data_IF_199421341049
#
_entry.id   IF_199421341049
#
_cell.length_a   1.000
_cell.length_b   1.000
_cell.length_c   1.000
_cell.angle_alpha   90.00
_cell.angle_beta   90.00
_cell.angle_gamma   90.00
#
_symmetry.space_group_name_H-M   'P 1'
#
loop_
_entity.id
_entity.type
_entity.pdbx_description
1 polymer ?
#
# COMPACT_ATOMS: atom_id res chain seq x y z
N UNK A 1 29.00 15.37 -15.52
CA UNK A 1 28.64 14.39 -14.55
C UNK A 1 27.18 14.53 -14.59
N UNK A 2 25.74 15.58 -15.67
CA UNK A 2 24.95 14.98 -15.22
C UNK A 2 24.06 14.30 -16.24
N UNK A 3 25.39 14.00 -17.30
CA UNK A 3 24.67 12.82 -18.48
C UNK A 3 24.50 11.33 -17.84
N UNK A 4 25.37 10.93 -16.89
CA UNK A 4 25.16 9.69 -16.41
C UNK A 4 24.17 9.15 -15.35
N UNK A 5 23.46 10.15 -14.68
CA UNK A 5 22.16 9.64 -13.97
C UNK A 5 21.25 9.61 -14.68
N UNK A 6 20.83 10.03 -16.06
CA UNK A 6 19.89 10.23 -16.95
C UNK A 6 19.86 8.70 -17.81
N UNK A 7 20.86 8.17 -18.27
CA UNK A 7 21.23 6.86 -18.96
C UNK A 7 20.77 5.61 -17.71
N UNK A 8 20.92 6.04 -16.83
CA UNK A 8 20.70 4.76 -15.34
C UNK A 8 19.28 4.74 -15.23
N UNK A 9 18.19 5.68 -15.06
CA UNK A 9 16.83 6.05 -15.01
C UNK A 9 16.34 5.51 -16.16
N UNK A 10 16.90 5.76 -17.08
CA UNK A 10 16.62 5.02 -18.54
C UNK A 10 16.66 3.87 -18.41
N UNK A 11 18.04 2.95 -17.92
CA UNK A 11 18.45 1.67 -17.36
C UNK A 11 17.03 1.08 -17.10
N UNK A 12 17.19 1.21 -15.95
CA UNK A 12 15.97 1.02 -14.89
C UNK A 12 14.60 1.21 -15.19
N UNK A 13 14.60 1.80 -16.15
CA UNK A 13 13.17 2.02 -16.79
C UNK A 13 12.92 1.02 -17.50
N UNK A 14 13.99 0.14 -18.14
CA UNK A 14 13.61 -0.48 -19.12
C UNK A 14 13.54 -1.36 -18.56
N UNK A 15 14.37 -2.19 -17.42
CA UNK A 15 14.60 -3.46 -16.93
C UNK A 15 13.35 -3.41 -16.20
N UNK A 16 12.48 -2.36 -15.53
CA UNK A 16 10.91 -2.74 -15.16
C UNK A 16 10.60 -3.21 -16.37
N UNK A 17 10.32 -2.77 -17.65
CA UNK A 17 9.37 -3.25 -18.71
C UNK A 17 9.61 -4.70 -18.96
N UNK A 18 11.12 -5.15 -19.26
CA UNK A 18 11.29 -5.96 -19.28
C UNK A 18 10.39 -7.54 -18.07
N UNK A 19 11.12 -6.71 -16.93
CA UNK A 19 10.54 -7.43 -16.03
C UNK A 19 8.91 -7.85 -15.51
N UNK A 20 8.52 -6.62 -16.10
CA UNK A 20 7.14 -6.32 -16.18
C UNK A 20 6.27 -7.77 -16.67
N UNK A 21 7.13 -7.59 -18.08
CA UNK A 21 6.49 -8.44 -19.32
C UNK A 21 6.47 -10.01 -18.91
N UNK A 22 7.88 -10.46 -18.39
CA UNK A 22 8.35 -11.85 -17.82
C UNK A 22 7.76 -12.18 -16.93
N UNK A 23 6.89 -11.34 -15.50
CA UNK A 23 6.33 -11.48 -14.54
C UNK A 23 5.16 -11.79 -14.79
N UNK A 24 4.28 -11.01 -15.99
CA UNK A 24 3.03 -10.70 -16.39
C UNK A 24 2.81 -12.18 -17.31
N UNK A 25 3.50 -12.84 -18.26
CA UNK A 25 3.53 -14.28 -18.33
C UNK A 25 3.30 -15.63 -17.26
N UNK A 26 3.98 -14.83 -16.20
CA UNK A 26 3.90 -16.20 -14.76
C UNK A 26 2.79 -15.73 -14.43
N UNK A 27 2.71 -15.03 -14.02
CA UNK A 27 1.48 -14.29 -13.24
C UNK A 27 -0.27 -14.78 -13.92
N UNK A 28 0.02 -14.35 -15.18
CA UNK A 28 -1.70 -14.91 -15.90
C UNK A 28 -1.92 -16.08 -15.58
N UNK A 29 -1.50 -17.40 -15.29
CA UNK A 29 -1.75 -18.31 -14.73
C UNK A 29 -2.32 -18.95 -13.93
N UNK A 30 -2.52 -17.65 -12.85
CA UNK A 30 -3.40 -17.52 -12.10
C UNK A 30 -4.32 -16.68 -11.95
N UNK A 31 -4.16 -16.24 -13.20
CA UNK A 31 -4.97 -14.66 -13.16
C UNK A 31 -4.63 -13.40 -12.18
N UNK A 32 -3.67 -13.46 -12.15
CA UNK A 32 -2.78 -12.40 -11.06
C UNK A 32 -2.04 -11.30 -11.85
N UNK A 33 -2.32 -10.09 -11.45
CA UNK A 33 -1.61 -8.98 -12.39
C UNK A 33 -0.29 -8.64 -11.91
N UNK A 34 0.79 -8.46 -12.59
CA UNK A 34 2.14 -8.04 -11.99
C UNK A 34 2.34 -6.85 -11.10
N UNK A 35 1.36 -5.94 -11.27
CA UNK A 35 1.72 -5.24 -9.72
C UNK A 35 2.41 -4.22 -9.67
N UNK A 36 3.24 -3.72 -8.76
CA UNK A 36 4.11 -3.36 -8.24
C UNK A 36 5.74 -4.31 -8.26
N UNK A 37 5.40 -5.42 -8.47
CA UNK A 37 6.29 -6.29 -8.44
C UNK A 37 7.75 -5.75 -8.77
N UNK A 38 8.00 -5.19 -10.13
CA UNK A 38 8.70 -5.23 -11.00
C UNK A 38 9.32 -4.11 -10.27
N UNK A 39 8.70 -2.59 -10.28
CA UNK A 39 9.49 -1.68 -9.44
C UNK A 39 10.15 -2.17 -8.16
N UNK A 40 9.39 -2.96 -7.36
CA UNK A 40 10.19 -3.43 -5.96
C UNK A 40 10.85 -4.00 -6.21
N UNK A 41 11.02 -5.23 -6.60
CA UNK A 41 12.44 -5.65 -7.31
C UNK A 41 13.58 -4.75 -8.24
N UNK A 42 13.30 -4.25 -8.89
CA UNK A 42 14.59 -2.80 -9.49
C UNK A 42 15.02 -2.35 -8.59
N UNK A 43 14.26 -1.47 -7.72
CA UNK A 43 14.63 -0.58 -6.53
C UNK A 43 15.29 -1.20 -5.79
N UNK A 44 14.90 -2.47 -5.00
CA UNK A 44 15.63 -2.85 -4.03
C UNK A 44 17.17 -3.19 -4.89
N UNK A 45 16.95 -4.03 -6.06
CA UNK A 45 18.57 -4.42 -6.49
C UNK A 45 19.02 -3.45 -7.10
N UNK A 46 18.89 -1.87 -7.35
CA UNK A 46 19.41 -0.84 -7.46
C UNK A 46 20.05 -0.21 -6.37
N UNK A 47 19.31 0.17 -5.07
CA UNK A 47 19.51 0.37 -3.38
C UNK A 47 20.85 -0.42 -3.09
N UNK A 48 20.69 -1.73 -2.98
CA UNK A 48 21.65 -3.19 -3.01
C UNK A 48 23.04 -3.05 -3.51
N UNK A 49 22.77 -2.41 -4.99
CA UNK A 49 23.90 -2.05 -6.01
C UNK A 49 24.80 -0.86 -5.40
N UNK A 50 23.91 0.37 -4.94
CA UNK A 50 24.89 1.46 -4.24
C UNK A 50 25.36 1.59 -3.03
N UNK A 51 24.57 0.95 -2.14
CA UNK A 51 25.10 1.39 -0.57
C UNK A 51 24.78 2.59 -0.34
N UNK A 52 25.22 2.67 0.68
CA UNK A 52 25.50 4.08 1.41
C UNK A 52 26.77 4.71 1.20
N UNK A 53 27.56 3.57 1.11
CA UNK A 53 29.34 4.24 1.12
C UNK A 53 29.85 3.75 -0.98
N UNK A 54 28.82 4.14 -1.66
CA UNK A 54 28.92 4.67 -2.93
C UNK A 54 29.81 5.63 -3.37
N UNK A 55 30.81 5.58 -4.18
CA UNK A 55 31.16 7.07 -4.71
C UNK A 55 30.25 8.06 -5.09
N UNK A 56 29.19 7.85 -6.02
CA UNK A 56 29.26 8.56 -7.26
C UNK A 56 27.17 9.05 -6.80
N UNK A 57 26.71 7.66 -5.92
CA UNK A 57 24.83 7.74 -5.97
C UNK A 57 24.82 6.59 -4.21
N UNK A 58 25.36 7.69 -3.17
CA UNK A 58 25.29 7.07 -2.33
C UNK A 58 23.34 7.12 -1.63
N UNK A 59 23.40 6.75 -0.71
CA UNK A 59 21.73 6.57 -0.06
C UNK A 59 21.86 6.59 0.95
N UNK A 60 20.82 7.05 1.80
CA UNK A 60 20.67 7.15 3.70
C UNK A 60 20.40 5.54 3.86
N UNK A 61 20.76 4.83 4.59
CA UNK A 61 20.83 3.51 5.10
C UNK A 61 19.36 3.57 6.27
N UNK A 62 18.67 2.57 6.09
CA UNK A 62 17.35 2.86 6.70
C UNK A 62 17.48 2.08 8.16
N UNK A 63 18.01 2.82 9.72
CA UNK A 63 17.47 2.20 10.72
C UNK A 63 16.44 1.35 11.04
N UNK A 64 16.25 0.49 11.71
CA UNK A 64 15.08 -0.44 11.70
C UNK A 64 14.36 0.80 12.62
N UNK A 65 13.39 0.37 12.87
CA UNK A 65 11.92 0.74 13.10
C UNK A 65 12.03 0.92 14.31
N UNK A 66 12.57 0.14 14.93
CA UNK A 66 12.85 0.11 17.02
C UNK A 66 13.85 -0.14 17.36
N UNK A 67 14.75 0.72 16.18
CA UNK A 67 15.70 1.59 17.41
C UNK A 67 15.36 2.61 18.05
N UNK A 68 15.36 2.01 19.41
CA UNK A 68 14.81 3.02 20.57
C UNK A 68 15.80 3.73 21.02
N UNK A 69 15.87 4.67 20.60
CA UNK A 69 16.79 5.88 21.52
C UNK A 69 16.06 5.92 22.80
N UNK A 70 16.88 5.11 23.90
CA UNK A 70 16.20 5.14 25.06
C UNK A 70 15.57 5.88 26.35
N UNK A 71 15.74 7.47 26.07
CA UNK A 71 15.51 8.69 26.63
C UNK A 71 14.06 9.49 26.21
N UNK A 72 13.61 9.52 25.18
CA UNK A 72 12.86 10.60 24.58
C UNK A 72 11.44 11.08 24.50
N UNK A 73 10.71 10.04 25.15
CA UNK A 73 9.44 9.60 24.65
C UNK A 73 8.36 9.68 25.97
N UNK A 74 8.62 9.95 26.77
CA UNK A 74 7.43 10.30 27.67
C UNK A 74 6.11 10.92 27.17
N UNK A 75 5.08 10.51 26.55
CA UNK A 75 4.09 11.13 26.08
C UNK A 75 3.46 12.08 27.32
N UNK A 76 3.53 13.39 27.65
CA UNK A 76 2.95 14.18 28.58
C UNK A 76 1.50 14.25 28.05
N UNK A 77 0.34 14.34 28.91
CA UNK A 77 -0.83 14.14 28.57
C UNK A 77 -0.73 15.60 27.83
N UNK A 78 0.04 16.73 28.15
CA UNK A 78 -0.34 18.05 27.58
C UNK A 78 0.28 18.18 25.88
N UNK A 79 0.84 16.91 25.47
CA UNK A 79 1.27 16.91 24.19
C UNK A 79 0.07 15.92 22.98
N UNK A 80 -1.12 16.00 23.75
CA UNK A 80 -1.67 15.46 23.15
C UNK A 80 -2.78 15.53 22.19
N UNK A 81 -3.10 17.12 21.48
CA UNK A 81 -3.82 18.08 20.89
C UNK A 81 -3.08 17.99 19.51
N UNK A 82 -2.06 18.40 19.66
CA UNK A 82 -1.21 18.43 18.44
C UNK A 82 -0.76 17.45 17.86
N UNK A 83 -0.35 16.42 18.64
CA UNK A 83 -0.45 14.59 18.19
C UNK A 83 -1.13 14.07 17.48
N UNK A 84 -2.80 14.64 17.87
CA UNK A 84 -3.65 13.97 16.77
C UNK A 84 -4.07 14.40 15.64
N UNK A 85 -3.35 15.99 15.92
CA UNK A 85 -4.00 16.44 14.52
C UNK A 85 -2.77 16.56 13.72
N UNK A 86 -1.50 16.00 13.54
CA UNK A 86 -0.54 15.21 13.10
C UNK A 86 -0.23 14.24 12.68
N UNK A 87 -1.13 13.01 13.27
CA UNK A 87 -1.79 11.86 12.84
C UNK A 87 -2.81 12.08 12.05
N UNK A 88 -3.51 12.95 12.31
CA UNK A 88 -4.44 12.81 11.24
C UNK A 88 -4.20 13.51 9.79
N UNK A 89 -3.15 14.49 9.77
CA UNK A 89 -2.54 15.09 8.77
C UNK A 89 -1.59 13.92 7.98
N UNK A 90 -0.94 12.77 8.90
CA UNK A 90 0.05 11.85 7.98
C UNK A 90 -1.22 10.85 7.34
N UNK A 91 -2.44 11.08 7.27
CA UNK A 91 -3.45 10.01 6.59
C UNK A 91 -3.50 10.40 4.87
N UNK A 92 -3.93 11.87 4.70
CA UNK A 92 -3.43 12.11 2.95
C UNK A 92 -2.18 12.24 2.91
N UNK A 93 -1.00 12.53 3.73
CA UNK A 93 -0.03 12.04 3.08
C UNK A 93 0.98 10.74 2.90
N UNK A 94 -0.36 9.52 3.87
CA UNK A 94 0.17 8.30 3.80
C UNK A 94 -0.12 8.04 1.49
N UNK A 95 -1.22 8.55 1.11
CA UNK A 95 -1.80 8.51 0.05
C UNK A 95 -0.62 9.06 -0.71
N UNK A 96 0.40 9.95 -0.82
CA UNK A 96 1.23 10.85 -1.46
C UNK A 96 2.46 9.93 -0.93
N UNK A 97 2.61 9.12 -0.50
CA UNK A 97 3.80 8.71 -0.02
C UNK A 97 3.70 7.03 -0.95
N UNK A 98 2.66 7.15 -1.46
CA UNK A 98 2.78 6.12 -2.61
C UNK A 98 3.56 6.48 -3.46
N UNK A 99 3.66 7.31 -3.87
CA UNK A 99 4.63 7.82 -5.03
C UNK A 99 5.98 8.71 -4.50
N UNK A 100 6.12 8.41 -2.87
CA UNK A 100 7.34 9.25 -2.20
C UNK A 100 7.20 10.90 -1.91
N UNK A 101 5.76 11.45 -2.03
CA UNK A 101 5.38 12.70 -1.70
C UNK A 101 5.30 12.81 -0.32
N UNK A 102 6.57 13.56 0.20
CA UNK A 102 6.25 14.01 1.91
C UNK A 102 5.15 15.18 2.22
N UNK A 103 5.12 15.95 0.89
CA UNK A 103 4.22 17.12 1.14
C UNK A 103 2.90 17.35 0.70
N UNK A 104 1.99 18.25 1.38
CA UNK A 104 0.67 17.84 1.54
C UNK A 104 -0.15 18.34 0.66
N UNK A 105 0.22 19.22 -0.45
CA UNK A 105 0.04 19.67 -2.04
C UNK A 105 -0.15 18.56 -2.56
N UNK A 106 0.74 18.11 -3.06
CA UNK A 106 1.20 16.75 -3.89
C UNK A 106 0.56 15.82 -3.78
N UNK A 107 0.44 15.12 -2.03
CA UNK A 107 -0.50 14.44 -1.85
C UNK A 107 -2.21 14.44 -1.77
N UNK A 108 -2.72 15.42 -1.97
CA UNK A 108 -3.98 16.14 -2.02
C UNK A 108 -4.52 16.11 -3.64
N UNK A 109 -3.39 16.30 -4.35
CA UNK A 109 -3.35 16.33 -5.73
C UNK A 109 -3.58 14.89 -6.09
N UNK A 110 -2.46 13.97 -5.94
CA UNK A 110 -2.69 12.22 -5.83
C UNK A 110 -3.78 11.84 -5.55
N UNK A 111 -4.49 12.16 -4.48
CA UNK A 111 -5.86 12.06 -3.73
C UNK A 111 -6.91 12.50 -4.86
N UNK A 112 -6.66 13.74 -5.28
CA UNK A 112 -7.84 14.69 -6.41
C UNK A 112 -8.12 13.48 -7.81
N UNK A 113 -7.04 12.77 -8.11
CA UNK A 113 -6.54 12.64 -9.42
C UNK A 113 -7.65 11.22 -9.30
N UNK A 114 -6.92 10.57 -7.80
CA UNK A 114 -7.69 8.81 -7.35
C UNK A 114 -9.51 9.35 -7.58
N UNK A 115 -9.49 10.47 -7.31
CA UNK A 115 -10.93 10.98 -6.56
C UNK A 115 -11.59 11.05 -7.85
N UNK A 116 -11.40 11.85 -9.07
CA UNK A 116 -11.75 12.23 -10.08
C UNK A 116 -11.81 10.88 -11.02
N UNK A 117 -10.63 9.91 -11.04
CA UNK A 117 -10.94 8.82 -11.65
C UNK A 117 -12.20 7.57 -10.75
N UNK A 118 -12.15 7.49 -9.72
CA UNK A 118 -12.92 6.87 -8.77
C UNK A 118 -12.95 7.02 -7.28
N UNK A 119 -13.90 8.12 -7.46
CA UNK A 119 -14.23 8.16 -6.08
C UNK A 119 -14.48 7.11 -4.82
N UNK A 120 -14.90 6.03 -4.87
CA UNK A 120 -14.91 4.70 -3.93
C UNK A 120 -13.50 3.92 -3.72
N UNK A 121 -12.66 4.55 -5.09
CA UNK A 121 -11.23 3.77 -5.00
C UNK A 121 -10.40 5.23 -3.96
N UNK A 122 -10.95 6.44 -3.93
CA UNK A 122 -10.21 7.21 -2.91
C UNK A 122 -10.33 7.47 -1.64
N UNK A 123 -12.02 7.00 -1.05
CA UNK A 123 -12.36 6.45 0.17
C UNK A 123 -11.71 4.85 0.69
N UNK A 124 -10.99 3.72 -0.71
CA UNK A 124 -10.39 2.99 -0.62
C UNK A 124 -8.81 3.41 0.16
N UNK A 125 -8.30 4.15 -0.40
CA UNK A 125 -6.51 5.05 -0.25
C UNK A 125 -7.16 5.34 1.29
N UNK A 126 -7.83 6.33 1.53
CA UNK A 126 -7.83 7.09 2.65
C UNK A 126 -8.13 6.67 3.69
N UNK A 127 -9.04 5.31 3.88
CA UNK A 127 -9.52 3.92 4.92
C UNK A 127 -8.69 3.27 5.29
N UNK A 128 -7.51 2.26 4.15
CA UNK A 128 -6.30 1.83 4.06
C UNK A 128 -5.60 2.77 5.01
N UNK A 129 -4.99 4.13 4.63
CA UNK A 129 -3.82 4.79 4.82
C UNK A 129 -4.75 5.10 6.51
N UNK A 130 -5.63 5.64 7.17
CA UNK A 130 -5.93 5.60 8.27
C UNK A 130 -5.82 4.40 9.19
N UNK A 131 -6.11 3.14 8.48
CA UNK A 131 -6.19 2.14 9.44
C UNK A 131 -4.51 1.61 9.39
N UNK A 132 -3.51 1.69 8.62
CA UNK A 132 -2.13 2.04 8.35
C UNK A 132 -1.43 2.72 9.76
N UNK A 133 -1.90 3.98 9.97
CA UNK A 133 -1.37 4.98 10.47
C UNK A 133 -1.96 4.59 12.07
N UNK A 134 -3.43 4.03 12.06
CA UNK A 134 -3.56 3.27 13.47
C UNK A 134 -3.25 2.07 13.77
N UNK A 135 -2.46 1.19 13.30
CA UNK A 135 -1.74 0.36 13.49
C UNK A 135 -0.23 0.76 14.06
N UNK A 136 0.66 1.70 12.98
CA UNK A 136 1.49 2.07 13.39
C UNK A 136 1.76 2.69 14.54
N UNK A 137 0.64 3.39 14.95
CA UNK A 137 0.39 3.99 16.48
C UNK A 137 0.16 2.71 17.38
N UNK A 138 -0.58 1.55 17.34
CA UNK A 138 -0.63 0.20 18.27
C UNK A 138 1.10 -0.37 18.49
N UNK A 139 1.68 0.13 17.28
CA UNK A 139 2.72 -1.00 17.25
C UNK A 139 4.23 0.31 17.81
N UNK A 140 3.56 1.45 18.55
CA UNK A 140 4.59 2.20 18.84
C UNK A 140 5.42 2.72 17.90
N UNK A 141 5.70 2.77 16.88
CA UNK A 141 6.45 3.52 15.55
C UNK A 141 6.93 4.84 15.99
N UNK A 142 8.01 4.97 15.45
CA UNK A 142 8.30 6.47 15.57
C UNK A 142 7.06 7.54 15.16
N UNK A 143 6.89 8.46 15.71
CA UNK A 143 6.04 9.81 15.62
C UNK A 143 6.34 10.68 14.09
N UNK A 144 7.59 10.64 13.70
CA UNK A 144 7.96 10.86 12.41
C UNK A 144 7.22 10.16 11.22
N UNK A 145 6.95 8.46 11.69
CA UNK A 145 6.49 7.92 10.50
C UNK A 145 5.53 8.00 10.09
N UNK A 146 4.29 8.38 11.41
CA UNK A 146 3.03 8.21 11.56
C UNK A 146 2.83 9.72 10.92
N UNK A 147 3.17 10.84 10.81
CA UNK A 147 3.62 12.47 10.57
C UNK A 147 3.74 12.33 9.17
N UNK A 148 4.30 11.53 8.88
CA UNK A 148 5.36 11.74 7.44
C UNK A 148 4.09 10.72 6.51
N UNK A 149 3.01 10.05 7.00
CA UNK A 149 2.33 8.84 6.34
C UNK A 149 2.99 7.97 5.85
N UNK A 150 4.32 7.86 5.96
CA UNK A 150 5.12 6.20 6.12
C UNK A 150 4.51 5.29 6.66
N UNK A 151 3.44 4.97 7.67
CA UNK A 151 2.81 3.76 8.42
C UNK A 151 1.92 3.58 7.71
N UNK A 152 1.63 4.84 6.93
CA UNK A 152 -0.52 4.48 5.99
C UNK A 152 -0.26 4.19 4.21
N UNK A 153 1.01 4.42 3.50
CA UNK A 153 1.17 4.18 1.94
C UNK A 153 0.70 2.86 1.94
N UNK A 154 1.26 1.53 2.30
CA UNK A 154 0.92 0.37 2.42
C UNK A 154 -0.29 0.01 2.63
N UNK A 155 -0.99 0.88 3.44
CA UNK A 155 -2.56 0.69 3.92
C UNK A 155 -3.19 1.16 2.68
N UNK A 156 -3.06 1.77 2.33
CA UNK A 156 -3.64 2.86 1.38
C UNK A 156 -3.79 1.73 -0.21
N UNK A 157 -2.56 1.33 -0.84
CA UNK A 157 -2.18 0.81 -1.97
C UNK A 157 -3.22 -0.80 -1.56
N UNK A 158 -2.88 -1.49 -0.35
CA UNK A 158 -3.59 -2.65 0.06
C UNK A 158 -5.11 -2.72 -0.28
N UNK A 159 -6.01 -1.60 0.29
CA UNK A 159 -7.04 -1.27 0.41
C UNK A 159 -7.53 -0.76 -1.03
N UNK A 160 -7.06 -0.17 -1.12
CA UNK A 160 -7.15 0.07 -3.10
C UNK A 160 -7.13 -1.04 -3.84
N UNK A 161 -6.54 -1.87 -3.95
CA UNK A 161 -6.09 -3.30 -4.36
C UNK A 161 -7.22 -4.12 -4.20
N UNK A 162 -8.12 -4.31 -2.80
CA UNK A 162 -9.27 -4.59 -2.77
C UNK A 162 -10.07 -4.31 -2.83
N UNK A 163 -10.61 -2.65 -2.86
CA UNK A 163 -11.74 -2.51 -3.52
C UNK A 163 -11.33 -2.43 -4.93
N UNK A 164 -10.39 -2.58 -6.00
CA UNK A 164 -10.55 -2.54 -7.24
C UNK A 164 -10.44 -4.48 -7.63
N UNK A 165 -10.13 -4.93 -7.05
CA UNK A 165 -10.28 -6.65 -7.72
C UNK A 165 -11.25 -7.26 -7.19
N UNK A 166 -11.89 -6.95 -5.96
CA UNK A 166 -13.13 -7.52 -5.10
C UNK A 166 -14.39 -6.79 -5.46
N UNK A 167 -15.35 -7.29 -5.17
CA UNK A 167 -17.13 -6.39 -5.37
C UNK A 167 -17.45 -6.17 -4.10
N UNK A 168 -17.15 -4.50 -4.02
CA UNK A 168 -17.40 -3.77 -2.73
C UNK A 168 -18.96 -3.77 -2.42
N UNK A 169 -19.19 -4.46 -1.37
CA UNK A 169 -20.15 -4.59 -0.62
C UNK A 169 -20.14 -3.60 0.53
N UNK A 170 -20.85 -2.01 1.12
CA UNK A 170 -20.23 -1.92 1.83
C UNK A 170 -21.23 -2.71 3.32
N UNK A 171 -22.33 -3.77 2.74
CA UNK A 171 -22.44 -4.72 4.14
C UNK A 171 -21.53 -5.78 4.14
N UNK A 172 -20.80 -6.02 3.02
CA UNK A 172 -19.94 -6.98 3.20
C UNK A 172 -18.67 -6.30 4.55
N UNK A 173 -18.36 -4.97 3.85
CA UNK A 173 -17.43 -4.51 4.81
C UNK A 173 -18.01 -4.26 6.22
N UNK A 174 -18.93 -3.60 6.69
CA UNK A 174 -19.92 -3.56 7.79
C UNK A 174 -20.35 -5.14 8.67
N UNK A 175 -20.53 -6.53 7.67
CA UNK A 175 -20.67 -7.35 8.29
C UNK A 175 -19.25 -7.81 8.57
N UNK A 176 -18.20 -8.00 7.53
CA UNK A 176 -17.33 -8.65 8.23
C UNK A 176 -16.80 -7.82 9.28
N UNK A 177 -16.59 -6.30 9.65
CA UNK A 177 -16.20 -5.87 10.88
C UNK A 177 -17.28 -6.59 11.81
N UNK A 178 -18.65 -6.64 12.12
CA UNK A 178 -19.53 -6.88 12.99
C UNK A 178 -19.55 -8.61 13.16
N UNK A 179 -18.82 -9.33 12.46
CA UNK A 179 -19.66 -10.54 12.31
C UNK A 179 -18.22 -11.49 13.19
N UNK A 180 -16.90 -10.76 13.64
CA UNK A 180 -16.05 -10.69 14.59
C UNK A 180 -14.70 -11.70 13.77
N UNK A 181 -14.96 -12.49 12.53
CA UNK A 181 -14.24 -12.99 11.83
C UNK A 181 -13.25 -12.87 10.61
N UNK A 182 -13.32 -11.12 10.75
CA UNK A 182 -11.87 -10.28 9.97
C UNK A 182 -10.98 -9.80 10.82
N UNK A 183 -11.06 -10.44 12.41
CA UNK A 183 -9.62 -10.32 12.93
C UNK A 183 -8.33 -11.12 12.50
N UNK A 184 -8.03 -12.04 11.71
CA UNK A 184 -7.92 -12.47 10.49
C UNK A 184 -7.15 -11.69 9.39
N UNK A 185 -8.10 -11.06 8.60
CA UNK A 185 -7.69 -10.22 6.99
C UNK A 185 -7.14 -9.50 7.41
N UNK A 186 -7.79 -8.27 8.08
CA UNK A 186 -6.71 -7.12 7.89
C UNK A 186 -5.72 -7.01 8.93
N UNK A 187 -6.18 -7.66 10.25
CA UNK A 187 -4.84 -8.05 10.91
C UNK A 187 -3.64 -8.46 10.19
N UNK A 188 -3.71 -10.02 9.97
CA UNK A 188 -2.32 -10.61 8.79
C UNK A 188 -1.87 -9.56 7.96
N UNK A 189 -2.84 -8.74 6.79
CA UNK A 189 -2.44 -7.96 6.33
C UNK A 189 -1.40 -6.91 6.84
N UNK A 190 -1.87 -6.48 7.99
CA UNK A 190 -1.00 -5.26 8.60
C UNK A 190 0.25 -6.12 9.15
N UNK A 191 -0.11 -6.98 10.11
CA UNK A 191 0.69 -7.67 10.78
C UNK A 191 2.63 -7.71 9.98
N UNK A 192 1.89 -8.28 8.52
CA UNK A 192 2.82 -8.75 7.30
C UNK A 192 3.81 -7.27 6.76
N UNK A 193 2.56 -6.38 6.66
CA UNK A 193 3.29 -4.98 6.58
C UNK A 193 4.67 -4.32 7.64
N UNK A 194 3.71 -4.65 8.94
CA UNK A 194 5.01 -4.28 9.82
C UNK A 194 6.22 -5.31 10.47
N UNK A 195 5.71 -6.42 9.65
CA UNK A 195 7.28 -7.75 10.00
C UNK A 195 8.21 -7.27 8.60
N UNK A 196 7.55 -7.28 7.60
CA UNK A 196 8.32 -6.72 6.15
C UNK A 196 8.87 -5.47 6.97
N UNK A 197 8.26 -4.48 7.02
CA UNK A 197 9.34 -3.28 7.51
C UNK A 197 10.45 -3.34 8.41
N UNK A 198 10.46 -4.58 9.80
CA UNK A 198 11.71 -4.42 10.51
C UNK A 198 12.26 -5.83 10.09
N UNK A 199 11.89 -6.64 8.64
CA UNK A 199 13.18 -7.36 8.62
C UNK A 199 13.72 -6.53 7.64
N UNK A 200 13.32 -5.71 6.82
CA UNK A 200 14.46 -4.81 5.58
C UNK A 200 15.05 -3.75 6.24
N UNK A 201 14.72 -3.44 7.26
CA UNK A 201 15.35 -2.35 8.48
C UNK A 201 16.40 -3.39 8.79
N UNK A 202 16.70 -3.99 8.46
CA UNK A 202 17.86 -4.83 9.25
C UNK A 202 19.09 -5.10 8.40
N UNK A 203 18.69 -4.80 7.08
CA UNK A 203 19.73 -4.93 5.75
C UNK A 203 19.74 -3.71 5.23
N UNK A 204 19.33 -2.68 5.72
CA UNK A 204 19.42 -1.25 5.52
C UNK A 204 18.49 -0.51 4.43
N UNK A 205 17.12 -1.14 3.87
CA UNK A 205 16.63 -1.04 2.78
C UNK A 205 15.31 -0.79 3.48
N UNK A 206 15.00 -0.19 2.63
CA UNK A 206 13.08 0.48 2.54
C UNK A 206 12.45 -0.96 2.10
N UNK A 207 11.02 -0.97 2.50
CA UNK A 207 10.51 -2.29 2.34
C UNK A 207 9.45 -1.85 1.39
N UNK A 208 9.46 -0.10 1.13
CA UNK A 208 9.00 0.17 -0.11
C UNK A 208 7.12 0.19 0.01
N UNK A 209 6.88 -0.58 -1.49
CA UNK A 209 5.55 -1.32 -1.38
C UNK A 209 5.44 -2.55 -1.02
N UNK A 210 6.46 -3.22 -1.38
CA UNK A 210 6.55 -5.01 -0.93
C UNK A 210 5.35 -5.47 0.03
N UNK A 211 5.25 -5.01 1.02
CA UNK A 211 3.85 -5.43 1.93
C UNK A 211 2.63 -5.44 1.05
N UNK A 212 2.47 -4.00 0.69
CA UNK A 212 1.23 -4.44 0.01
C UNK A 212 0.88 -5.08 -1.19
N UNK A 213 1.60 -5.19 -2.42
CA UNK A 213 2.35 -6.10 -3.15
C UNK A 213 1.88 -7.54 -2.77
N UNK A 214 2.55 -8.25 -2.16
CA UNK A 214 2.20 -9.46 -1.75
C UNK A 214 1.30 -9.77 -0.35
N UNK A 215 0.67 -8.82 0.23
CA UNK A 215 -0.42 -9.44 0.34
C UNK A 215 -2.04 -9.10 -0.52
N UNK A 216 -1.69 -8.04 -1.15
CA UNK A 216 -2.77 -8.12 -2.38
C UNK A 216 -2.57 -9.18 -2.97
N UNK A 217 -1.46 -9.95 -3.59
CA UNK A 217 -1.46 -11.16 -4.33
C UNK A 217 -1.84 -12.04 -3.12
N UNK A 218 -1.67 -12.47 -1.93
CA UNK A 218 -1.92 -13.51 -1.38
C UNK A 218 -3.49 -13.66 -1.23
N UNK A 219 -4.19 -12.03 -1.11
CA UNK A 219 -5.82 -12.10 -1.03
C UNK A 219 -6.35 -12.15 -2.78
N UNK A 220 -5.69 -12.58 -3.54
CA UNK A 220 -5.81 -12.74 -5.07
C UNK A 220 -5.32 -14.05 -5.00
N UNK A 221 -4.88 -14.90 -4.28
CA UNK A 221 -4.96 -16.19 -4.32
C UNK A 221 -5.93 -17.57 -3.23
N UNK A 222 -6.32 -16.65 -2.16
CA UNK A 222 -7.49 -17.08 -1.61
C UNK A 222 -8.85 -17.84 -2.03
N UNK A 223 -8.87 -18.93 -1.85
CA UNK A 223 -9.76 -19.67 -2.15
C UNK A 223 -11.11 -19.80 -1.26
N UNK A 224 -12.55 -19.73 -1.27
CA UNK A 224 -13.37 -20.30 -0.66
C UNK A 224 -14.41 -18.78 -1.25
N UNK A 225 -15.38 -18.90 0.28
CA UNK A 225 -16.33 -17.94 -0.69
C UNK A 225 -16.17 -16.35 -0.86
N UNK A 226 -14.85 -15.89 -0.18
CA UNK A 226 -14.36 -14.72 -0.98
C UNK A 226 -13.98 -14.75 -2.58
N UNK A 227 -13.44 -16.02 -3.03
CA UNK A 227 -13.35 -15.97 -4.64
C UNK A 227 -14.78 -15.96 -5.27
N UNK A 228 -15.81 -15.73 -4.93
CA UNK A 228 -17.11 -15.44 -5.37
C UNK A 228 -17.03 -13.76 -5.88
N UNK A 229 -16.54 -13.18 -4.73
CA UNK A 229 -16.17 -11.59 -5.09
C UNK A 229 -15.00 -11.24 -5.97
N UNK A 230 -14.13 -12.07 -6.09
CA UNK A 230 -13.52 -11.84 -7.15
C UNK A 230 -13.26 -11.57 -8.51
N UNK A 231 -13.06 -9.94 -9.47
CA UNK A 231 -13.25 -9.92 -10.68
C UNK A 231 -11.75 -10.60 -11.18
N UNK A 232 -12.05 -11.19 -12.43
CA UNK A 232 -11.22 -11.91 -13.41
C UNK A 232 -10.32 -10.49 -13.67
N UNK A 233 -8.98 -10.53 -13.57
CA UNK A 233 -8.02 -9.61 -14.13
C UNK A 233 -8.14 -8.83 -15.08
N UNK A 234 -8.45 -9.36 -16.19
CA UNK A 234 -8.84 -9.11 -17.52
C UNK A 234 -10.27 -8.33 -17.71
N UNK A 235 -11.24 -7.99 -16.33
CA UNK A 235 -11.67 -7.72 -16.72
C UNK A 235 -12.57 -6.38 -15.44
N UNK A 236 -10.99 -6.03 -14.89
CA UNK A 236 -11.15 -5.46 -13.73
C UNK A 236 -11.45 -3.74 -14.21
N UNK A 237 -12.44 -3.08 -13.77
CA UNK A 237 -12.48 -1.92 -13.93
C UNK A 237 -12.21 -0.62 -13.00
N UNK A 238 -13.37 0.39 -12.92
CA UNK A 238 -13.43 1.44 -11.97
C UNK A 238 -14.13 0.66 -10.76
N UNK A 239 -13.77 0.61 -9.38
CA UNK A 239 -15.05 0.16 -8.76
C UNK A 239 -16.71 -0.03 -9.02
N UNK A 240 -17.49 1.58 -9.39
CA UNK A 240 -18.58 1.79 -9.37
C UNK A 240 -18.78 1.58 -10.17
N UNK A 241 -18.02 0.72 -11.61
CA UNK A 241 -18.44 0.25 -12.61
C UNK A 241 -18.43 -1.36 -12.58
N UNK A 242 -17.60 -1.64 -12.04
CA UNK A 242 -17.80 -3.02 -11.38
C UNK A 242 -18.83 -3.36 -10.45
N UNK A 243 -19.38 -2.49 -9.54
CA UNK A 243 -20.34 -2.74 -8.58
C UNK A 243 -21.91 -2.89 -9.96
N UNK A 244 -21.55 -1.65 -10.55
CA UNK A 244 -22.94 -1.96 -11.35
C UNK A 244 -22.83 -3.34 -12.31
N UNK A 245 -21.81 -3.57 -12.86
CA UNK A 245 -21.59 -5.22 -13.38
C UNK A 245 -22.52 -6.35 -13.11
N UNK A 246 -22.06 -5.85 -11.74
CA UNK A 246 -22.58 -7.44 -10.44
C UNK A 246 -23.97 -7.19 -10.70
N UNK A 247 -24.46 -5.64 -10.50
CA UNK A 247 -25.99 -5.53 -10.05
C UNK A 247 -26.69 -6.15 -11.18
N UNK A 248 -26.33 -5.94 -12.59
CA UNK A 248 -27.20 -6.31 -13.76
C UNK A 248 -27.02 -7.50 -14.31
N UNK A 249 -26.40 -8.26 -13.74
CA UNK A 249 -25.35 -9.69 -13.81
C UNK A 249 -26.83 -10.62 -12.83
N UNK A 250 -26.86 -10.16 -11.58
CA UNK A 250 -27.84 -10.88 -10.78
C UNK A 250 -29.28 -10.87 -11.29
N UNK A 251 -29.65 -12.38 -11.67
CA UNK A 251 -30.62 -12.69 -12.17
C UNK A 251 -32.27 -11.43 -11.14
N UNK A 252 -33.15 -11.04 -11.68
CA UNK A 252 -34.27 -11.15 -11.38
C UNK A 252 -35.08 -12.18 -10.73
N UNK A 253 -34.84 -12.87 -9.58
CA UNK A 253 -35.06 -14.20 -8.75
C UNK A 253 -35.63 -13.96 -7.63
N UNK A 254 -35.98 -12.01 -7.25
CA UNK A 254 -36.92 -11.93 -5.91
C UNK A 254 -37.86 -11.18 -6.60
N UNK A 255 -39.01 -11.87 -7.25
CA UNK A 255 -40.37 -11.83 -6.95
C UNK A 255 -40.82 -13.00 -6.85
N UNK A 256 -40.98 -13.63 -6.26
CA UNK A 256 -42.70 -14.46 -5.94
C UNK A 256 -42.69 -14.82 -4.33
#
# INVERSE_FOLDING_TARGET
>A
MKGGLTWRWLQSSLDIVFLFSGLSIVLDRWDLPAAVFPFNIIIILYLLCTGPEHPYFPHHSIKPPGALEPNKHQIRWHDISPLFVQVIRGIPLGVGQIFACGDLGPSLLILGAVFLYSPLLAVHALLGSAVGTLTGLSMAVRHESLYSGLSGFNGALGCMAVGGFFIFSLWTHLFAIASGNTDTQTHTGTVIICCLNNLMGTVGLPACSWAATLVATLMLLLTGSLAAYRIPTGQVRAPERNLRLFFLQLPLDVTN
#
